data_IF_557720988274
#
_entry.id   IF_557720988274
#
_cell.length_a   1.000
_cell.length_b   1.000
_cell.length_c   1.000
_cell.angle_alpha   90.00
_cell.angle_beta   90.00
_cell.angle_gamma   90.00
#
_symmetry.space_group_name_H-M   'P 1'
#
loop_
_entity.id
_entity.type
_entity.pdbx_description
1 polymer ?
#
# COMPACT_ATOMS: atom_id res chain seq x y z
N UNK A 1 22.88 -21.66 -11.18
CA UNK A 1 21.77 -21.64 -10.19
C UNK A 1 20.77 -20.80 -10.25
N UNK A 2 19.81 -21.31 -10.86
CA UNK A 2 18.66 -20.49 -10.98
C UNK A 2 18.02 -19.81 -10.01
N UNK A 3 17.72 -18.26 -9.70
CA UNK A 3 17.43 -17.20 -8.83
C UNK A 3 15.81 -18.25 -8.10
N UNK A 4 15.28 -18.39 -9.56
CA UNK A 4 13.35 -18.95 -9.57
C UNK A 4 13.07 -19.98 -8.72
N UNK A 5 13.82 -20.90 -9.66
CA UNK A 5 13.76 -22.29 -8.95
C UNK A 5 15.47 -23.40 -8.36
N UNK A 6 15.03 -23.15 -7.13
CA UNK A 6 15.93 -23.46 -6.03
C UNK A 6 16.33 -24.92 -6.43
N UNK A 7 15.70 -25.82 -7.00
CA UNK A 7 16.38 -27.22 -7.05
C UNK A 7 15.67 -27.69 -8.88
N UNK A 8 16.07 -26.98 -9.30
CA UNK A 8 15.92 -26.88 -10.89
C UNK A 8 17.54 -28.21 -11.11
N UNK A 9 16.75 -29.01 -11.41
CA UNK A 9 18.07 -30.57 -11.89
C UNK A 9 18.57 -30.87 -13.46
N UNK A 10 17.59 -29.47 -14.31
CA UNK A 10 18.30 -30.18 -15.94
C UNK A 10 18.09 -28.36 -16.18
N UNK A 11 18.81 -28.47 -17.68
CA UNK A 11 19.07 -27.12 -18.38
C UNK A 11 18.54 -27.40 -19.54
N UNK A 12 17.67 -26.53 -19.85
CA UNK A 12 16.66 -26.59 -20.91
C UNK A 12 17.37 -25.72 -22.02
N UNK A 13 17.37 -26.18 -23.27
CA UNK A 13 18.20 -25.44 -24.44
C UNK A 13 16.80 -24.46 -25.03
N UNK A 14 17.38 -23.37 -24.90
CA UNK A 14 16.01 -22.09 -25.63
C UNK A 14 15.68 -21.87 -27.23
N UNK A 15 14.83 -23.03 -27.95
CA UNK A 15 15.41 -22.54 -29.83
C UNK A 15 15.28 -21.34 -30.13
N UNK A 16 14.74 -20.20 -29.68
CA UNK A 16 14.86 -19.05 -29.78
C UNK A 16 16.49 -18.84 -30.36
N UNK A 17 17.14 -18.82 -29.31
CA UNK A 17 18.72 -18.30 -29.35
C UNK A 17 19.70 -19.29 -28.86
N UNK A 18 19.19 -20.89 -28.61
CA UNK A 18 20.13 -21.78 -28.43
C UNK A 18 20.70 -21.73 -27.46
N UNK A 19 21.02 -21.17 -26.13
CA UNK A 19 21.21 -21.11 -25.16
C UNK A 19 20.63 -21.94 -24.19
N UNK A 20 21.45 -22.29 -23.34
CA UNK A 20 21.18 -23.49 -22.07
C UNK A 20 20.47 -22.26 -20.64
N UNK A 21 19.06 -22.55 -20.14
CA UNK A 21 18.51 -21.89 -18.79
C UNK A 21 17.79 -22.59 -18.32
N UNK A 22 18.19 -22.68 -17.13
CA UNK A 22 17.61 -23.72 -16.20
C UNK A 22 15.91 -23.47 -15.50
N UNK A 23 15.37 -22.28 -16.32
CA UNK A 23 13.52 -21.89 -16.24
C UNK A 23 13.20 -20.81 -17.18
N UNK A 24 12.35 -20.84 -17.41
CA UNK A 24 11.89 -19.53 -18.42
C UNK A 24 11.86 -17.42 -18.04
N UNK A 25 11.76 -17.69 -16.42
CA UNK A 25 11.84 -16.50 -16.27
C UNK A 25 13.74 -16.20 -16.07
N UNK A 26 14.49 -17.00 -15.94
CA UNK A 26 15.77 -16.73 -16.03
C UNK A 26 16.58 -16.20 -18.03
N UNK A 27 14.83 -17.05 -18.76
CA UNK A 27 15.14 -17.03 -20.31
C UNK A 27 14.99 -15.03 -20.37
N UNK A 28 13.74 -14.94 -19.98
CA UNK A 28 12.84 -13.24 -20.05
C UNK A 28 14.30 -12.02 -19.55
N UNK A 29 14.96 -12.89 -18.22
CA UNK A 29 15.95 -12.17 -17.51
C UNK A 29 17.05 -11.66 -18.47
N UNK A 30 17.06 -12.54 -19.32
CA UNK A 30 18.86 -12.55 -20.34
C UNK A 30 18.46 -12.19 -21.27
N UNK A 31 17.08 -12.20 -21.85
CA UNK A 31 17.21 -11.98 -23.01
C UNK A 31 16.15 -10.82 -23.59
N UNK A 32 15.92 -10.40 -24.47
CA UNK A 32 14.55 -9.02 -24.71
C UNK A 32 13.97 -10.00 -25.57
N UNK A 33 13.71 -10.89 -26.06
CA UNK A 33 12.69 -11.85 -26.86
C UNK A 33 11.94 -13.05 -26.42
N UNK A 34 10.45 -12.96 -26.78
CA UNK A 34 9.33 -14.20 -26.28
C UNK A 34 10.26 -15.74 -26.26
N UNK A 35 10.09 -16.26 -25.50
CA UNK A 35 10.72 -18.21 -25.62
C UNK A 35 9.42 -18.53 -26.37
N UNK A 36 9.98 -19.09 -27.90
CA UNK A 36 9.45 -19.92 -28.88
C UNK A 36 9.11 -21.42 -28.34
N UNK A 37 8.21 -21.73 -29.05
CA UNK A 37 7.26 -23.20 -28.89
C UNK A 37 7.69 -24.22 -29.57
N UNK A 38 8.80 -25.51 -28.75
CA UNK A 38 8.94 -26.06 -29.75
C UNK A 38 7.95 -27.59 -29.25
N UNK A 39 8.44 -28.44 -29.87
CA UNK A 39 7.82 -30.42 -29.60
C UNK A 39 8.80 -30.98 -29.01
N UNK A 40 10.29 -30.56 -29.95
CA UNK A 40 11.21 -31.50 -29.37
C UNK A 40 12.06 -30.39 -28.36
N UNK A 41 12.34 -30.56 -27.75
CA UNK A 41 13.36 -30.20 -26.04
C UNK A 41 14.71 -30.87 -26.37
N UNK A 42 15.81 -30.32 -26.01
CA UNK A 42 16.69 -30.70 -25.46
C UNK A 42 17.28 -30.47 -23.98
N UNK A 43 17.54 -31.19 -23.33
CA UNK A 43 18.05 -30.79 -21.78
C UNK A 43 19.36 -31.59 -21.37
N UNK A 44 19.78 -30.72 -20.68
CA UNK A 44 21.26 -31.46 -20.06
C UNK A 44 21.08 -31.39 -18.26
N UNK A 45 21.61 -33.00 -18.15
CA UNK A 45 20.82 -32.93 -16.59
C UNK A 45 22.16 -32.27 -16.30
N UNK A 46 22.21 -31.98 -14.79
CA UNK A 46 23.11 -31.10 -14.34
C UNK A 46 23.96 -32.18 -13.34
N UNK A 47 23.37 -33.63 -13.48
CA UNK A 47 24.64 -34.41 -12.38
C UNK A 47 24.97 -35.26 -13.07
N UNK A 48 24.79 -35.93 -14.36
CA UNK A 48 25.69 -36.48 -15.51
C UNK A 48 26.20 -35.54 -16.60
N UNK A 49 25.74 -34.32 -16.28
CA UNK A 49 25.97 -33.33 -17.64
C UNK A 49 26.10 -33.79 -19.02
N UNK A 50 25.16 -35.08 -19.33
CA UNK A 50 25.05 -35.10 -20.75
C UNK A 50 23.58 -34.82 -21.24
N UNK A 51 24.11 -34.36 -22.65
CA UNK A 51 22.71 -34.00 -23.17
C UNK A 51 22.34 -34.77 -24.12
N UNK A 52 20.41 -34.74 -23.81
CA UNK A 52 19.80 -35.53 -24.60
C UNK A 52 18.27 -34.46 -24.96
N UNK A 53 17.96 -35.60 -25.96
CA UNK A 53 16.88 -34.65 -26.44
C UNK A 53 15.44 -35.81 -25.98
N UNK A 54 14.13 -35.36 -26.26
CA UNK A 54 13.22 -35.44 -25.80
C UNK A 54 11.85 -34.90 -26.67
N UNK A 55 11.09 -35.54 -27.29
CA UNK A 55 9.94 -35.50 -27.79
C UNK A 55 8.77 -35.23 -26.92
N UNK A 56 7.98 -33.81 -26.91
CA UNK A 56 6.88 -33.52 -25.87
C UNK A 56 5.45 -33.88 -26.42
N UNK A 57 5.31 -34.89 -27.86
CA UNK A 57 4.62 -35.35 -28.20
C UNK A 57 3.83 -36.84 -27.42
N UNK A 58 5.02 -37.48 -27.22
CA UNK A 58 4.97 -38.99 -27.22
C UNK A 58 5.35 -38.76 -25.28
N UNK A 59 4.67 -38.34 -24.41
CA UNK A 59 5.39 -37.92 -22.97
C UNK A 59 4.81 -39.73 -22.16
N UNK A 60 5.59 -40.24 -21.63
CA UNK A 60 5.28 -41.27 -21.03
C UNK A 60 6.08 -41.05 -19.93
N UNK A 61 5.44 -41.84 -18.27
CA UNK A 61 6.42 -42.23 -16.94
C UNK A 61 7.51 -42.24 -16.90
N UNK A 62 8.09 -43.06 -18.19
CA UNK A 62 9.87 -43.46 -18.39
C UNK A 62 10.52 -42.23 -18.45
N UNK A 63 9.54 -41.28 -19.28
CA UNK A 63 10.67 -40.16 -19.81
C UNK A 63 10.34 -38.88 -18.33
N UNK A 64 10.16 -39.07 -17.31
CA UNK A 64 10.44 -38.26 -16.31
C UNK A 64 11.90 -38.87 -15.55
N UNK A 65 12.74 -39.22 -16.01
CA UNK A 65 14.22 -39.70 -15.84
C UNK A 65 15.33 -39.41 -16.69
N UNK A 66 16.30 -39.19 -16.42
CA UNK A 66 17.45 -39.00 -17.09
C UNK A 66 18.27 -40.46 -18.00
N UNK A 67 18.16 -40.66 -19.34
CA UNK A 67 18.38 -41.69 -19.87
C UNK A 67 19.94 -42.57 -19.59
N UNK A 68 20.63 -41.24 -19.17
CA UNK A 68 22.35 -41.35 -18.13
C UNK A 68 22.64 -41.90 -17.07
N UNK A 69 22.00 -41.26 -16.32
CA UNK A 69 21.99 -41.46 -14.86
C UNK A 69 20.37 -41.80 -14.04
N UNK A 70 19.12 -42.02 -14.76
CA UNK A 70 18.29 -42.42 -13.88
C UNK A 70 17.67 -41.62 -12.85
N UNK A 71 18.10 -40.30 -13.24
CA UNK A 71 17.90 -39.44 -12.65
C UNK A 71 16.42 -38.32 -12.82
N UNK A 72 15.25 -38.50 -11.61
CA UNK A 72 13.76 -37.45 -12.17
C UNK A 72 14.14 -36.06 -12.14
N UNK A 73 13.69 -35.83 -12.85
CA UNK A 73 14.11 -34.55 -13.38
C UNK A 73 12.61 -33.22 -12.87
N UNK A 74 11.27 -34.01 -13.15
CA UNK A 74 10.51 -33.67 -13.27
C UNK A 74 9.66 -33.51 -11.63
N UNK A 75 10.27 -32.75 -10.84
CA UNK A 75 9.98 -32.32 -9.58
C UNK A 75 9.16 -31.17 -9.15
N UNK A 76 8.33 -31.19 -8.12
CA UNK A 76 7.45 -29.90 -7.45
C UNK A 76 9.13 -28.77 -7.74
N UNK A 77 8.49 -27.73 -8.00
CA UNK A 77 9.56 -26.69 -7.91
C UNK A 77 9.07 -25.98 -6.93
N UNK A 78 10.86 -25.79 -6.01
CA UNK A 78 10.70 -25.32 -4.98
C UNK A 78 10.99 -23.78 -5.30
N UNK A 79 9.99 -22.87 -5.16
CA UNK A 79 9.83 -21.24 -5.22
C UNK A 79 10.82 -20.74 -4.50
N UNK A 80 11.86 -19.32 -4.27
CA UNK A 80 12.03 -18.71 -2.98
C UNK A 80 10.87 -18.35 -1.87
N UNK A 81 10.19 -18.71 -1.21
CA UNK A 81 9.56 -18.05 -0.44
C UNK A 81 9.92 -17.00 0.34
N UNK A 82 9.59 -15.57 -0.07
CA UNK A 82 9.92 -14.59 1.27
C UNK A 82 8.87 -14.13 1.94
N UNK A 83 9.83 -15.18 3.31
CA UNK A 83 9.35 -15.12 4.57
C UNK A 83 9.87 -13.79 5.62
N UNK A 84 9.01 -12.97 5.41
CA UNK A 84 9.15 -11.42 6.43
C UNK A 84 9.54 -12.06 7.79
N UNK A 85 10.71 -12.33 8.08
CA UNK A 85 11.14 -12.93 9.43
C UNK A 85 11.40 -11.63 9.96
N UNK A 86 10.03 -11.15 11.31
CA UNK A 86 10.00 -10.06 12.46
C UNK A 86 11.53 -10.58 12.95
N UNK A 87 12.66 -9.69 12.98
CA UNK A 87 13.72 -10.25 13.69
C UNK A 87 13.30 -9.13 14.81
N UNK A 88 12.74 -9.70 15.73
CA UNK A 88 12.36 -9.37 17.32
C UNK A 88 13.90 -9.32 17.78
N UNK A 89 14.46 -8.07 17.73
CA UNK A 89 15.88 -8.03 19.02
C UNK A 89 15.18 -8.32 20.16
N UNK A 90 16.41 -8.52 21.26
CA UNK A 90 15.63 -9.27 23.18
C UNK A 90 15.07 -8.26 23.32
N UNK A 91 13.98 -8.97 23.67
CA UNK A 91 13.17 -8.31 24.40
C UNK A 91 13.35 -7.56 25.90
N UNK A 92 14.35 -7.55 26.16
CA UNK A 92 14.83 -7.25 27.17
C UNK A 92 15.24 -5.16 26.58
N UNK A 93 15.44 -5.51 25.07
CA UNK A 93 16.08 -4.02 24.67
C UNK A 93 14.97 -3.36 24.32
N UNK A 94 14.27 -4.04 23.63
CA UNK A 94 12.98 -3.45 22.96
C UNK A 94 11.80 -4.19 22.97
N UNK A 95 11.15 -3.94 24.41
CA UNK A 95 9.48 -4.02 24.72
C UNK A 95 8.38 -3.39 24.35
N UNK A 96 8.75 -2.96 22.82
CA UNK A 96 7.55 -2.41 22.12
C UNK A 96 6.80 -3.31 21.65
N UNK A 97 7.34 -4.61 21.12
CA UNK A 97 6.64 -5.54 20.56
C UNK A 97 5.98 -6.53 21.47
N UNK A 98 6.32 -6.48 22.77
CA UNK A 98 5.78 -7.32 23.56
C UNK A 98 4.43 -6.43 24.34
N UNK A 99 3.20 -6.93 24.75
CA UNK A 99 2.13 -6.55 25.08
C UNK A 99 1.93 -6.91 26.63
N UNK A 100 1.67 -5.67 27.32
CA UNK A 100 1.47 -5.93 29.01
C UNK A 100 -0.42 -5.74 29.27
N UNK A 101 0.02 -6.75 29.35
CA UNK A 101 -2.05 -7.63 30.13
C UNK A 101 -2.33 -6.72 31.31
N UNK A 102 -1.69 -5.53 32.04
CA UNK A 102 -1.64 -5.29 32.99
C UNK A 102 -2.28 -3.85 32.95
N UNK A 103 -2.05 -3.37 31.87
CA UNK A 103 -2.08 -1.92 31.10
C UNK A 103 -3.72 -1.83 30.43
N UNK A 104 -4.89 -1.57 31.15
CA UNK A 104 -6.20 -1.43 30.13
C UNK A 104 -5.80 -0.82 29.18
N UNK A 105 -6.28 -1.53 27.53
CA UNK A 105 -6.64 -1.65 26.38
C UNK A 105 -7.16 0.31 26.29
N UNK A 106 -6.46 1.33 25.52
CA UNK A 106 -6.90 2.66 25.74
C UNK A 106 -7.25 2.79 23.70
N UNK A 107 -8.85 2.71 23.40
CA UNK A 107 -9.02 2.58 22.17
C UNK A 107 -8.61 3.54 21.44
N UNK A 108 -7.76 4.72 21.99
CA UNK A 108 -7.33 6.04 21.34
C UNK A 108 -5.51 5.48 20.87
N UNK A 109 -5.39 4.80 21.48
CA UNK A 109 -3.44 4.24 21.17
C UNK A 109 -3.46 3.66 19.75
N UNK A 110 -4.70 2.56 19.83
CA UNK A 110 -5.01 1.95 18.32
C UNK A 110 -4.74 2.37 17.47
N UNK A 111 -3.72 2.24 16.67
CA UNK A 111 -3.73 2.47 15.25
C UNK A 111 -4.93 2.32 14.05
N UNK A 112 -5.87 1.17 14.34
CA UNK A 112 -6.40 0.63 13.81
C UNK A 112 -7.94 1.58 14.25
N UNK A 113 -8.25 1.49 15.93
CA UNK A 113 -9.10 1.81 15.97
C UNK A 113 -8.95 3.30 16.24
N UNK A 114 -7.83 4.21 15.92
CA UNK A 114 -7.85 5.94 15.42
C UNK A 114 -8.26 5.93 14.02
N UNK A 115 -8.21 5.15 13.43
CA UNK A 115 -8.05 5.28 11.60
C UNK A 115 -9.78 5.02 11.59
N UNK A 116 -10.05 4.10 12.78
CA UNK A 116 -12.46 4.47 12.35
C UNK A 116 -12.94 5.43 12.93
N UNK A 117 -12.38 5.57 14.31
CA UNK A 117 -12.93 6.97 15.35
C UNK A 117 -11.90 8.13 13.91
N UNK A 118 -11.42 8.17 13.29
CA UNK A 118 -10.97 9.09 12.24
C UNK A 118 -12.14 9.41 11.44
N UNK A 119 -12.67 8.08 10.53
CA UNK A 119 -13.36 7.99 9.79
C UNK A 119 -15.38 8.28 10.53
N UNK A 120 -15.52 7.90 11.93
CA UNK A 120 -16.79 8.14 12.80
C UNK A 120 -16.57 10.05 12.95
N UNK A 121 -15.74 10.56 13.44
CA UNK A 121 -15.14 11.79 13.42
C UNK A 121 -15.50 12.47 11.74
N UNK A 122 -16.15 12.13 10.95
CA UNK A 122 -17.00 12.83 9.69
C UNK A 122 -17.85 12.96 10.12
N UNK A 123 -18.45 13.10 11.27
CA UNK A 123 -19.90 14.25 12.06
C UNK A 123 -19.64 15.17 11.96
N UNK A 124 -19.54 15.91 11.18
CA UNK A 124 -19.96 17.39 11.14
C UNK A 124 -21.12 17.59 11.87
N UNK A 125 -21.15 17.82 12.96
CA UNK A 125 -22.42 18.29 13.78
C UNK A 125 -22.90 19.38 13.23
N UNK A 126 -24.29 18.56 12.87
CA UNK A 126 -25.47 20.16 13.24
C UNK A 126 -24.80 21.34 11.73
N UNK A 127 -25.15 20.71 10.89
CA UNK A 127 -25.87 21.72 9.58
C UNK A 127 -24.75 21.43 8.75
N UNK A 128 -24.17 20.56 8.23
CA UNK A 128 -23.29 20.52 6.84
C UNK A 128 -24.16 20.96 5.99
N UNK A 129 -22.67 21.27 4.43
CA UNK A 129 -23.28 22.24 3.22
C UNK A 129 -24.33 21.82 2.84
N UNK A 130 -24.97 20.91 2.65
CA UNK A 130 -26.74 20.14 2.36
C UNK A 130 -27.80 21.00 2.93
N UNK A 131 -27.59 21.38 4.42
CA UNK A 131 -28.78 21.77 5.17
C UNK A 131 -28.39 23.08 4.59
N UNK A 132 -27.02 23.76 4.68
CA UNK A 132 -27.02 25.24 3.98
C UNK A 132 -27.65 25.49 3.12
N UNK A 133 -27.20 24.81 2.00
CA UNK A 133 -28.07 24.87 0.73
C UNK A 133 -29.03 24.54 0.65
N UNK A 134 -30.05 23.94 1.99
CA UNK A 134 -31.66 23.67 1.46
C UNK A 134 -32.01 25.08 2.39
N UNK A 135 -31.14 25.44 3.88
CA UNK A 135 -31.71 26.82 4.07
C UNK A 135 -31.43 28.20 3.55
N UNK A 136 -30.17 27.63 1.78
CA UNK A 136 -30.50 28.69 1.35
C UNK A 136 -31.74 29.16 0.13
N UNK A 137 -31.55 27.80 -0.12
CA UNK A 137 -32.96 27.30 -0.88
C UNK A 137 -34.28 28.16 -0.35
N UNK A 138 -34.68 27.65 0.96
CA UNK A 138 -35.77 28.06 1.85
C UNK A 138 -35.71 29.78 2.57
N UNK A 139 -34.64 30.31 1.65
CA UNK A 139 -34.56 32.16 2.05
C UNK A 139 -34.57 32.12 3.95
N UNK A 140 -33.72 31.14 4.29
CA UNK A 140 -33.57 31.39 6.30
C UNK A 140 -32.22 31.78 6.18
N UNK A 141 -31.37 31.95 4.97
CA UNK A 141 -30.55 33.00 5.46
C UNK A 141 -30.03 34.17 4.95
N UNK A 142 -29.53 35.11 6.02
CA UNK A 142 -29.70 36.83 5.28
C UNK A 142 -28.30 36.69 4.62
N UNK A 143 -28.63 38.07 3.50
CA UNK A 143 -27.14 38.19 2.55
C UNK A 143 -25.74 37.71 3.08
N UNK A 144 -25.44 37.87 4.14
CA UNK A 144 -24.17 37.02 5.00
C UNK A 144 -23.80 35.94 5.34
N UNK A 145 -25.50 35.15 4.62
CA UNK A 145 -24.89 33.40 4.59
C UNK A 145 -25.08 32.77 6.28
N UNK A 146 -25.70 33.70 7.43
CA UNK A 146 -25.68 33.55 8.70
C UNK A 146 -27.87 33.46 8.86
N UNK A 147 -28.06 32.71 9.89
CA UNK A 147 -29.41 31.97 10.05
C UNK A 147 -30.38 33.37 9.85
N UNK A 148 -31.33 33.71 10.20
CA UNK A 148 -31.88 35.02 10.01
C UNK A 148 -32.79 35.10 11.69
N UNK A 149 -32.83 33.54 12.01
CA UNK A 149 -33.47 33.81 13.71
C UNK A 149 -32.58 34.01 14.42
N UNK A 150 -31.11 34.19 14.44
CA UNK A 150 -29.84 34.44 15.27
C UNK A 150 -30.10 35.27 16.33
N UNK A 151 -31.10 35.62 16.69
CA UNK A 151 -31.19 36.59 17.88
C UNK A 151 -30.97 36.27 18.81
N UNK A 152 -29.29 36.38 19.32
CA UNK A 152 -28.60 36.15 20.21
C UNK A 152 -29.72 36.44 21.26
N UNK A 153 -29.21 36.14 23.15
CA UNK A 153 -29.91 36.10 23.81
C UNK A 153 -30.39 37.82 23.85
N UNK A 154 -31.57 38.47 23.49
CA UNK A 154 -31.95 39.90 23.69
C UNK A 154 -32.33 40.20 25.06
N UNK A 155 -31.69 41.23 25.56
CA UNK A 155 -31.71 42.25 26.69
C UNK A 155 -33.59 42.65 26.81
N UNK A 156 -33.72 42.70 28.19
CA UNK A 156 -35.30 42.86 28.14
C UNK A 156 -35.83 44.77 27.48
N UNK A 157 -34.44 45.23 27.09
CA UNK A 157 -34.93 46.00 26.10
C UNK A 157 -35.18 45.87 24.48
N UNK A 158 -35.23 44.62 24.10
CA UNK A 158 -35.41 43.92 22.60
C UNK A 158 -34.30 44.83 21.75
N UNK A 159 -33.08 44.82 22.26
CA UNK A 159 -32.05 44.96 20.93
C UNK A 159 -30.99 43.78 21.37
N UNK A 160 -30.25 43.43 20.09
CA UNK A 160 -29.21 41.95 20.76
C UNK A 160 -28.20 42.73 21.68
N UNK A 161 -27.90 41.99 22.46
CA UNK A 161 -26.86 41.70 23.59
C UNK A 161 -25.52 41.81 22.78
N UNK A 162 -25.31 41.54 21.59
CA UNK A 162 -24.19 41.61 20.85
C UNK A 162 -23.83 42.66 19.88
N UNK A 163 -23.92 43.89 20.35
CA UNK A 163 -24.07 45.43 19.36
C UNK A 163 -22.69 45.79 18.73
N UNK A 164 -22.44 44.55 17.59
CA UNK A 164 -21.51 45.08 16.43
C UNK A 164 -21.20 46.14 16.01
N UNK A 165 -22.09 46.96 16.25
CA UNK A 165 -21.82 48.60 15.84
C UNK A 165 -20.48 49.23 16.43
N UNK A 166 -20.11 48.51 17.64
CA UNK A 166 -19.40 49.07 18.07
C UNK A 166 -17.39 48.64 17.66
N UNK A 167 -17.36 47.89 16.76
CA UNK A 167 -16.36 47.38 16.07
C UNK A 167 -15.85 48.40 14.79
N UNK A 168 -16.71 49.21 14.23
CA UNK A 168 -16.95 49.75 12.84
C UNK A 168 -16.60 51.35 13.18
N UNK A 169 -15.53 51.67 13.91
CA UNK A 169 -14.92 52.60 14.15
C UNK A 169 -14.39 53.64 12.48
N UNK A 170 -14.80 54.62 11.95
CA UNK A 170 -13.65 55.23 11.12
C UNK A 170 -12.70 55.07 10.67
N UNK A 171 -11.79 53.88 9.87
CA UNK A 171 -10.89 54.07 9.65
C UNK A 171 -9.67 52.64 9.74
N UNK A 172 -10.35 51.93 10.51
CA UNK A 172 -9.55 50.33 10.78
C UNK A 172 -9.66 49.92 9.41
N UNK A 173 -8.60 49.95 8.38
CA UNK A 173 -7.45 48.86 7.71
C UNK A 173 -7.69 47.71 8.42
N UNK A 174 -7.42 46.22 7.63
CA UNK A 174 -7.00 45.17 8.28
C UNK A 174 -5.53 44.82 7.61
N UNK A 175 -4.54 45.71 8.77
CA UNK A 175 -2.98 45.24 8.27
C UNK A 175 -2.70 44.00 9.18
N UNK A 176 -3.13 42.98 7.82
CA UNK A 176 -2.52 41.71 7.84
C UNK A 176 -0.75 42.23 7.68
N UNK A 177 -0.51 41.83 9.29
CA UNK A 177 0.87 41.87 9.68
C UNK A 177 1.68 41.14 8.72
N UNK A 178 2.70 41.67 7.63
CA UNK A 178 3.47 41.00 7.20
C UNK A 178 4.44 39.99 8.31
N UNK A 179 3.80 38.27 7.96
CA UNK A 179 5.17 37.58 8.13
C UNK A 179 6.24 37.73 7.71
N UNK A 180 7.53 38.22 8.27
CA UNK A 180 8.73 38.03 7.40
C UNK A 180 9.22 37.04 7.53
N UNK A 181 9.97 36.46 6.78
CA UNK A 181 10.52 35.38 6.71
C UNK A 181 12.26 35.28 7.41
N UNK A 182 12.57 36.31 7.85
CA UNK A 182 13.54 36.73 8.30
C UNK A 182 13.61 36.39 10.13
N UNK A 183 12.39 35.72 10.70
CA UNK A 183 12.55 34.86 12.08
C UNK A 183 12.37 33.22 11.75
N UNK A 184 13.37 33.01 11.18
CA UNK A 184 13.55 31.62 10.77
C UNK A 184 14.89 31.55 10.74
N UNK A 185 15.97 31.72 12.17
CA UNK A 185 17.26 31.58 12.29
C UNK A 185 17.28 30.08 13.19
N UNK A 186 17.60 29.44 12.46
CA UNK A 186 17.74 27.84 12.90
C UNK A 186 19.42 27.81 13.28
N UNK A 187 19.86 28.58 14.36
CA UNK A 187 21.08 28.57 14.65
C UNK A 187 21.51 27.47 15.68
#
# INVERSE_FOLDING_TARGET
MCKHILNAQVSIRAPCCQKFFDCPECHAESQDHGLRKTVEMAFICKKCRKAFRKDLTQYEESDEFCPHCDNHYVIEAKTPQAVLQVEGEDARVDNRMLRDDRIKYDPRKDFYYRRVAAQETERIDEGGWLQAIKDRAAGKLGPDGLPIDAAGPVGADGKPLLDTSALAGPGAKPQWNKFNDDDLDWS
#
